data_IF_905761679922
#
_entry.id   IF_905761679922
#
_cell.length_a   1.000
_cell.length_b   1.000
_cell.length_c   1.000
_cell.angle_alpha   90.00
_cell.angle_beta   90.00
_cell.angle_gamma   90.00
#
_symmetry.space_group_name_H-M   'P 1'
#
loop_
_entity.id
_entity.type
_entity.pdbx_description
1 polymer ?
#
# COMPACT_ATOMS: atom_id res chain seq x y z
N UNK A 1 -5.27 18.32 3.82
CA UNK A 1 -5.59 16.92 3.35
C UNK A 1 -4.86 15.98 2.73
N UNK A 2 -5.71 14.67 2.46
CA UNK A 2 -4.12 13.27 2.25
C UNK A 2 -4.75 13.63 0.40
N UNK A 3 -3.44 13.47 0.36
CA UNK A 3 -3.39 13.09 -1.44
C UNK A 3 -4.19 11.73 -1.32
N UNK A 4 -4.42 11.80 -2.79
CA UNK A 4 -5.05 10.03 -3.20
C UNK A 4 -3.58 9.29 -4.01
N UNK A 5 -3.64 7.90 -3.75
CA UNK A 5 -2.86 7.36 -4.03
C UNK A 5 -2.88 6.70 -5.99
N UNK A 6 -1.96 7.21 -6.54
CA UNK A 6 -2.41 7.09 -8.25
C UNK A 6 -1.65 5.77 -8.14
N UNK A 7 -0.49 5.09 -7.67
CA UNK A 7 -0.52 4.10 -8.14
C UNK A 7 0.79 3.79 -7.34
N UNK A 8 1.46 2.29 -7.29
CA UNK A 8 2.53 2.21 -6.39
C UNK A 8 3.14 0.92 -7.42
N UNK A 9 4.81 0.79 -7.28
CA UNK A 9 5.14 -0.29 -7.24
C UNK A 9 6.14 -0.86 -6.32
N UNK A 10 6.43 -2.08 -6.42
CA UNK A 10 7.80 -2.74 -5.27
C UNK A 10 8.57 -3.34 -6.27
N UNK A 11 9.92 -3.00 -5.43
CA UNK A 11 10.70 -3.69 -6.11
C UNK A 11 12.02 -4.51 -5.49
N UNK A 12 12.23 -5.40 -5.85
CA UNK A 12 13.29 -6.15 -4.41
C UNK A 12 14.38 -5.28 -4.55
N UNK A 13 15.33 -5.67 -3.41
CA UNK A 13 16.64 -4.64 -3.33
C UNK A 13 17.13 -5.61 -2.37
N UNK A 14 18.73 -5.44 -1.85
CA UNK A 14 19.56 -5.87 -1.40
C UNK A 14 18.87 -6.71 0.08
N UNK A 15 18.42 -5.12 0.96
CA UNK A 15 17.80 -5.66 1.95
C UNK A 15 16.61 -5.66 2.05
N UNK A 16 16.12 -5.76 0.87
CA UNK A 16 14.63 -5.92 1.30
C UNK A 16 13.93 -5.45 -0.16
N UNK A 17 13.14 -4.60 0.37
CA UNK A 17 12.16 -4.40 -0.87
C UNK A 17 12.40 -2.48 -0.64
N UNK A 18 12.11 -2.21 -2.38
CA UNK A 18 11.79 -0.66 -2.64
C UNK A 18 10.41 -0.50 -2.65
N UNK A 19 9.87 0.35 -1.62
CA UNK A 19 8.15 0.83 -2.64
C UNK A 19 8.58 2.53 -3.17
N UNK A 20 8.04 2.25 -4.33
CA UNK A 20 7.46 3.77 -5.15
C UNK A 20 6.41 3.99 -4.68
N UNK A 21 5.72 5.28 -4.45
CA UNK A 21 4.47 5.21 -4.51
C UNK A 21 4.21 6.67 -4.78
N UNK A 22 3.07 7.01 -5.97
CA UNK A 22 2.83 8.02 -6.67
C UNK A 22 1.66 8.77 -6.27
N UNK A 23 1.25 9.72 -5.71
CA UNK A 23 0.22 10.47 -5.28
C UNK A 23 -0.27 10.96 -6.96
N UNK A 24 -1.88 11.87 -6.32
CA UNK A 24 -2.25 12.35 -7.76
C UNK A 24 -1.71 13.71 -8.06
N UNK A 25 -0.82 14.19 -7.30
CA UNK A 25 -0.47 15.32 -8.11
C UNK A 25 1.16 15.38 -8.45
N UNK A 26 1.13 13.60 -8.77
CA UNK A 26 2.43 13.50 -9.47
C UNK A 26 3.56 13.43 -8.69
N UNK A 27 3.75 13.64 -7.44
CA UNK A 27 4.65 13.29 -6.75
C UNK A 27 4.86 11.90 -6.24
N UNK A 28 6.53 11.33 -5.99
CA UNK A 28 6.93 10.21 -5.79
C UNK A 28 7.38 10.06 -4.24
N UNK A 29 6.95 9.24 -3.64
CA UNK A 29 7.70 8.64 -2.57
C UNK A 29 8.31 7.11 -2.23
N UNK A 30 9.98 7.21 -2.00
CA UNK A 30 10.32 5.88 -1.96
C UNK A 30 10.46 5.42 -0.88
N UNK A 31 10.04 4.73 -0.57
CA UNK A 31 11.03 4.23 0.83
C UNK A 31 11.15 2.60 1.02
N UNK A 32 11.84 2.24 1.47
CA UNK A 32 12.90 1.39 1.43
C UNK A 32 11.88 0.27 2.88
N UNK A 33 11.92 -0.84 2.97
CA UNK A 33 10.79 -2.07 3.46
C UNK A 33 11.56 -3.30 3.71
N UNK A 34 11.26 -4.03 4.80
CA UNK A 34 12.27 -5.31 5.03
C UNK A 34 10.89 -6.08 4.41
N UNK A 35 11.24 -7.15 4.17
CA UNK A 35 9.74 -8.65 3.89
C UNK A 35 8.92 -8.54 5.20
N UNK A 36 9.32 -8.53 6.00
CA UNK A 36 8.52 -8.44 7.52
C UNK A 36 7.71 -7.38 7.20
N UNK A 37 8.39 -6.18 7.03
CA UNK A 37 7.90 -5.13 7.12
C UNK A 37 6.47 -5.47 6.53
N UNK A 38 6.88 -5.08 5.08
CA UNK A 38 5.31 -5.65 3.92
C UNK A 38 4.34 -6.32 4.66
N UNK A 39 5.04 -7.72 5.16
CA UNK A 39 3.83 -8.20 5.61
C UNK A 39 2.90 -8.04 6.25
N UNK A 40 3.48 -7.03 7.58
CA UNK A 40 2.96 -6.37 8.43
C UNK A 40 2.11 -5.40 7.87
N UNK A 41 2.23 -4.37 6.93
CA UNK A 41 1.66 -3.80 6.16
C UNK A 41 0.46 -4.44 5.76
N UNK A 42 0.86 -5.49 4.93
CA UNK A 42 -0.13 -5.99 3.92
C UNK A 42 -1.55 -7.01 4.92
N UNK A 43 -0.68 -7.25 6.38
CA UNK A 43 -1.97 -7.59 7.27
C UNK A 43 -2.60 -6.26 7.91
N UNK A 44 -2.20 -5.08 8.21
CA UNK A 44 -3.02 -4.09 8.36
C UNK A 44 -4.08 -4.02 6.87
N UNK A 45 -3.63 -3.64 5.83
CA UNK A 45 -4.33 -4.11 4.87
C UNK A 45 -5.44 -4.68 4.57
N UNK A 46 -5.49 -6.03 4.82
CA UNK A 46 -6.43 -6.45 4.80
C UNK A 46 -7.59 -6.34 5.82
N UNK A 47 -6.87 -6.12 7.19
CA UNK A 47 -7.47 -5.83 7.97
C UNK A 47 -8.99 -5.12 7.61
N UNK A 48 -8.12 -4.09 7.05
CA UNK A 48 -9.40 -2.38 6.84
C UNK A 48 -9.82 -3.21 5.27
N UNK A 49 -9.48 -3.84 4.60
CA UNK A 49 -10.44 -4.19 3.44
C UNK A 49 -11.39 -5.26 4.06
N UNK A 50 -11.48 -6.04 4.98
CA UNK A 50 -12.09 -6.68 5.34
C UNK A 50 -13.20 -5.70 6.27
N UNK A 51 -12.88 -4.82 6.77
CA UNK A 51 -14.11 -4.39 7.35
C UNK A 51 -15.18 -3.54 6.38
N UNK A 52 -14.14 -2.93 5.19
CA UNK A 52 -15.23 -2.46 3.78
C UNK A 52 -15.40 -3.51 3.33
N UNK A 53 -14.91 -4.54 3.08
CA UNK A 53 -15.70 -6.06 1.88
C UNK A 53 -17.46 -5.62 2.66
N UNK A 54 -17.56 -5.70 4.06
CA UNK A 54 -19.00 -6.03 4.19
C UNK A 54 -19.66 -4.80 4.13
N UNK A 55 -19.68 -3.71 3.54
CA UNK A 55 -20.05 -2.83 2.77
C UNK A 55 -20.04 -3.13 1.22
N UNK A 56 -18.86 -3.16 1.10
CA UNK A 56 -19.17 -3.42 -0.43
C UNK A 56 -20.01 -4.91 -0.73
N UNK A 57 -19.36 -5.66 -0.32
CA UNK A 57 -20.37 -7.05 -0.23
C UNK A 57 -22.02 -6.56 -0.63
N UNK A 58 -22.32 -5.65 0.48
CA UNK A 58 -23.88 -5.44 0.42
C UNK A 58 -24.01 -4.74 -0.80
N UNK A 59 -23.00 -3.74 -1.11
CA UNK A 59 -23.09 -3.00 -2.11
C UNK A 59 -23.46 -4.03 -3.53
N UNK A 60 -23.28 -5.09 -3.43
CA UNK A 60 -23.40 -5.92 -4.54
C UNK A 60 -24.63 -5.96 -4.89
#
# INVERSE_FOLDING_TARGET
MAKALSRFTIEPADDGYTLHIEDDAGETLELTATAEQLDIIAEAIEDQLEEDVEEIDVAE
#
